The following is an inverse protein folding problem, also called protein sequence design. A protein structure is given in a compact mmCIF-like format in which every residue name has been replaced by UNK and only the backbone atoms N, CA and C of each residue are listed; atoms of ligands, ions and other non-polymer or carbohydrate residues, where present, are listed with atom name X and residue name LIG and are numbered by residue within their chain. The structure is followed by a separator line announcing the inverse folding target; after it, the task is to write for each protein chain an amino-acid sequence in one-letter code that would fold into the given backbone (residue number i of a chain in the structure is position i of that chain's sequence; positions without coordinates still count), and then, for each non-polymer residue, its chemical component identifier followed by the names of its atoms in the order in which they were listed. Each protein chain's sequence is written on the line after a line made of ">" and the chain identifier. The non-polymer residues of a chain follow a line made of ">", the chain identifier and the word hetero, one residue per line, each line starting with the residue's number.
data_IF_366606162769
#
_entry.id   IF_366606162769
#
_cell.length_a   1.000
_cell.length_b   1.000
_cell.length_c   1.000
_cell.angle_alpha   90.00
_cell.angle_beta   90.00
_cell.angle_gamma   90.00
#
_symmetry.space_group_name_H-M   'P 1'
#
loop_
_entity.id
_entity.type
_entity.pdbx_description
1 polymer ?
#
# COMPACT_ATOMS: atom_id res chain seq x y z
N UNK A 1 33.33 -26.13 -26.82
CA UNK A 1 32.57 -26.45 -25.64
C UNK A 1 33.24 -26.77 -24.82
N UNK A 2 33.16 -26.31 -23.42
CA UNK A 2 32.32 -24.91 -22.99
C UNK A 2 33.38 -24.64 -21.92
N UNK A 3 33.44 -23.32 -22.30
CA UNK A 3 33.90 -21.98 -21.08
C UNK A 3 33.65 -22.38 -19.57
N UNK A 4 34.77 -22.45 -18.59
CA UNK A 4 34.32 -22.48 -17.24
C UNK A 4 34.55 -21.09 -17.00
N UNK A 5 33.32 -20.32 -17.13
CA UNK A 5 33.44 -18.96 -16.72
C UNK A 5 34.01 -18.71 -14.69
N UNK A 6 35.47 -18.43 -14.77
CA UNK A 6 35.34 -18.45 -13.42
C UNK A 6 35.08 -16.93 -13.17
N UNK A 7 34.08 -16.92 -12.18
CA UNK A 7 33.58 -15.51 -11.99
C UNK A 7 34.32 -14.55 -11.01
N UNK A 8 35.62 -14.27 -11.17
CA UNK A 8 36.37 -13.24 -10.21
C UNK A 8 35.30 -11.56 -9.83
N UNK A 9 34.85 -12.43 -8.64
CA UNK A 9 34.05 -11.59 -7.87
C UNK A 9 34.99 -10.14 -7.39
N UNK A 10 35.55 -9.01 -8.19
CA UNK A 10 36.48 -8.41 -7.47
C UNK A 10 35.74 -7.65 -6.44
N UNK A 11 35.49 -8.15 -5.05
CA UNK A 11 35.23 -7.66 -3.22
C UNK A 11 36.42 -7.00 -3.17
N UNK A 12 36.38 -5.57 -3.25
CA UNK A 12 37.23 -5.10 -3.22
C UNK A 12 37.37 -4.35 -1.49
N UNK A 13 38.07 -5.50 -0.78
CA UNK A 13 38.09 -5.57 0.51
C UNK A 13 39.05 -3.92 0.86
N UNK A 14 38.53 -2.93 1.00
CA UNK A 14 38.63 -1.69 1.61
C UNK A 14 39.05 -1.84 2.82
N UNK A 15 40.64 -2.28 3.44
CA UNK A 15 40.96 -2.65 4.68
C UNK A 15 41.35 -1.02 5.06
N UNK A 16 40.45 0.17 6.09
CA UNK A 16 40.33 0.75 6.67
C UNK A 16 41.19 1.11 7.90
N UNK A 17 42.10 1.56 7.50
CA UNK A 17 43.33 1.29 8.86
C UNK A 17 43.08 2.46 9.91
N UNK A 18 41.94 2.00 11.12
CA UNK A 18 41.61 2.95 11.85
C UNK A 18 42.34 2.90 13.11
N UNK A 19 43.46 2.35 13.49
CA UNK A 19 44.79 2.15 14.32
C UNK A 19 44.95 3.28 15.35
N UNK A 20 45.04 4.92 14.30
CA UNK A 20 45.41 6.07 14.50
C UNK A 20 43.99 6.83 15.52
N UNK A 21 42.99 6.46 15.38
CA UNK A 21 41.43 6.93 15.43
C UNK A 21 41.08 6.69 16.64
N UNK A 22 41.09 5.01 16.69
CA UNK A 22 40.70 4.59 18.03
C UNK A 22 41.00 4.80 19.21
N UNK A 23 42.68 5.04 19.38
CA UNK A 23 43.57 5.43 20.59
C UNK A 23 42.71 6.68 21.69
N UNK A 24 42.12 7.48 20.96
CA UNK A 24 41.44 9.04 21.26
C UNK A 24 40.08 9.25 21.34
N UNK A 25 39.29 7.71 21.03
CA UNK A 25 37.92 7.64 20.94
C UNK A 25 37.30 7.27 22.83
N UNK A 26 38.02 7.58 23.83
CA UNK A 26 37.32 7.77 25.08
C UNK A 26 36.52 6.27 25.51
N UNK A 27 36.79 5.10 25.04
CA UNK A 27 35.41 4.17 25.00
C UNK A 27 34.03 4.08 24.01
N UNK A 28 34.33 5.40 23.73
CA UNK A 28 32.91 5.73 22.68
C UNK A 28 33.25 4.58 21.73
N UNK A 29 32.28 3.20 21.62
CA UNK A 29 32.32 2.19 20.73
C UNK A 29 31.75 2.36 19.25
N UNK A 30 31.85 3.09 18.47
CA UNK A 30 31.06 3.31 17.15
C UNK A 30 31.02 2.54 16.08
N UNK A 31 29.94 1.23 16.18
CA UNK A 31 29.96 0.59 15.53
C UNK A 31 29.23 1.27 13.57
N UNK A 32 30.24 1.50 12.81
CA UNK A 32 30.25 1.75 11.62
C UNK A 32 29.62 0.70 10.69
N UNK A 33 28.15 0.48 10.87
CA UNK A 33 27.83 -0.27 10.11
C UNK A 33 27.16 0.20 8.91
N UNK A 34 28.60 -0.62 7.82
CA UNK A 34 28.96 0.03 6.51
C UNK A 34 27.61 -1.06 5.67
N UNK A 35 26.56 -0.46 5.50
CA UNK A 35 25.44 -1.24 5.13
C UNK A 35 25.65 -1.68 3.71
N UNK A 36 26.39 -2.95 3.87
CA UNK A 36 26.55 -3.59 2.45
C UNK A 36 25.34 -4.35 1.66
N UNK A 37 24.33 -3.80 1.90
CA UNK A 37 23.08 -4.18 1.10
C UNK A 37 22.01 -2.91 1.13
N UNK A 38 21.34 -3.34 -0.41
CA UNK A 38 20.55 -1.84 -0.69
C UNK A 38 19.07 -2.43 0.51
N UNK A 39 19.02 -3.90 0.86
CA UNK A 39 17.96 -4.33 1.68
C UNK A 39 18.21 -3.45 3.22
N UNK A 40 19.21 -3.78 3.41
CA UNK A 40 19.46 -3.15 5.09
C UNK A 40 19.11 -2.15 5.39
N UNK A 41 19.87 -1.00 4.19
CA UNK A 41 19.36 0.54 3.92
C UNK A 41 17.92 0.58 4.06
N UNK A 42 17.37 0.28 3.66
CA UNK A 42 15.81 0.08 2.60
C UNK A 42 15.27 0.21 4.43
N UNK A 43 15.60 -1.05 5.71
CA UNK A 43 15.05 -1.06 6.44
C UNK A 43 15.26 -0.10 7.77
N UNK A 44 16.51 0.33 7.50
CA UNK A 44 17.40 0.86 8.82
C UNK A 44 17.25 2.14 8.36
N UNK A 45 17.13 3.32 7.32
CA UNK A 45 17.43 4.49 6.86
C UNK A 45 15.78 5.03 6.88
N UNK A 46 16.38 6.85 7.71
CA UNK A 46 15.10 7.04 7.43
C UNK A 46 14.45 7.71 6.20
N UNK A 47 13.27 7.76 6.17
CA UNK A 47 12.32 7.94 5.10
C UNK A 47 12.86 9.00 4.31
N UNK A 48 13.07 10.33 5.14
CA UNK A 48 13.90 11.16 4.17
C UNK A 48 15.30 11.33 3.71
N UNK A 49 16.11 10.30 4.24
CA UNK A 49 17.68 10.04 3.58
C UNK A 49 16.83 9.05 2.58
N UNK A 50 15.98 8.06 2.85
CA UNK A 50 16.23 6.83 1.52
C UNK A 50 15.42 8.08 0.22
N UNK A 51 14.60 8.85 0.31
CA UNK A 51 13.78 9.99 -0.66
C UNK A 51 14.74 10.52 -1.28
N UNK A 52 16.16 11.12 -0.22
CA UNK A 52 17.12 12.00 -1.43
C UNK A 52 17.60 10.96 -2.10
N UNK A 53 18.09 9.32 -1.75
CA UNK A 53 18.84 8.81 -2.36
C UNK A 53 18.02 8.33 -3.26
N UNK A 54 16.75 7.89 -3.17
CA UNK A 54 16.30 7.81 -4.21
C UNK A 54 15.79 8.39 -5.54
N UNK A 55 15.83 10.13 -4.95
CA UNK A 55 15.70 10.54 -6.26
C UNK A 55 17.24 10.72 -7.30
N UNK A 56 18.10 10.52 -6.80
CA UNK A 56 19.66 10.54 -7.73
C UNK A 56 20.15 8.91 -8.01
N UNK A 57 19.39 7.80 -6.93
CA UNK A 57 19.90 6.75 -8.22
C UNK A 57 18.71 6.08 -8.02
N UNK A 58 18.53 5.37 -9.92
CA UNK A 58 17.94 4.76 -10.44
C UNK A 58 17.47 3.41 -9.35
N UNK A 59 18.38 2.57 -9.21
CA UNK A 59 18.42 1.88 -8.90
C UNK A 59 18.36 1.35 -7.34
N UNK A 60 18.11 2.57 -6.67
CA UNK A 60 17.78 2.58 -5.45
C UNK A 60 16.23 2.98 -5.28
N UNK A 61 15.78 3.44 -6.56
CA UNK A 61 14.14 3.67 -6.75
C UNK A 61 13.41 2.51 -6.72
N UNK A 62 14.21 1.42 -7.99
CA UNK A 62 13.86 0.31 -8.53
C UNK A 62 14.08 -0.59 -6.87
N UNK A 63 14.66 -1.00 -6.21
CA UNK A 63 14.71 -1.64 -5.44
C UNK A 63 13.55 -1.41 -4.18
N UNK A 64 12.80 -0.20 -4.02
CA UNK A 64 11.67 0.46 -2.97
C UNK A 64 10.70 0.38 -3.99
N UNK A 65 10.58 0.90 -5.13
CA UNK A 65 9.19 0.51 -5.92
C UNK A 65 8.63 -0.38 -6.85
N UNK A 66 9.96 -1.18 -6.80
CA UNK A 66 9.92 -2.30 -8.07
C UNK A 66 10.00 -1.59 -9.42
N UNK A 67 10.77 -1.04 -9.90
CA UNK A 67 10.32 -0.24 -11.11
C UNK A 67 11.35 0.97 -11.36
N UNK A 68 12.31 1.25 -12.60
CA UNK A 68 12.69 1.69 -12.92
C UNK A 68 11.89 3.33 -13.55
N UNK A 69 12.52 4.66 -13.57
CA UNK A 69 11.75 5.34 -14.09
C UNK A 69 12.34 6.80 -14.12
N UNK A 70 12.17 7.74 -15.35
CA UNK A 70 12.84 9.11 -15.41
C UNK A 70 12.93 9.68 -14.12
N UNK A 71 13.68 11.08 -13.57
CA UNK A 71 13.91 11.40 -12.47
C UNK A 71 12.99 12.06 -12.25
N UNK A 72 12.26 13.04 -13.36
CA UNK A 72 10.97 13.94 -13.33
C UNK A 72 9.60 12.67 -12.73
N UNK A 73 9.54 12.35 -13.01
CA UNK A 73 8.43 10.69 -12.47
C UNK A 73 8.78 10.42 -11.36
N UNK A 74 10.27 10.34 -11.36
CA UNK A 74 10.14 9.97 -9.57
C UNK A 74 10.46 11.07 -8.20
N UNK A 75 10.03 12.14 -9.22
CA UNK A 75 10.28 13.37 -8.12
C UNK A 75 8.39 13.79 -7.76
N UNK A 76 7.88 13.63 -9.30
CA UNK A 76 6.25 13.43 -8.75
C UNK A 76 5.50 12.65 -8.10
N UNK A 77 6.39 10.86 -7.96
CA UNK A 77 5.79 10.25 -6.92
C UNK A 77 6.19 10.23 -5.46
N UNK A 78 7.38 11.07 -4.91
CA UNK A 78 8.05 11.20 -4.14
C UNK A 78 7.00 12.52 -3.56
N UNK A 79 6.80 13.56 -4.40
CA UNK A 79 5.76 14.80 -4.24
C UNK A 79 4.57 14.25 -3.63
N UNK A 80 3.46 13.10 -4.61
CA UNK A 80 2.42 12.49 -3.88
C UNK A 80 2.88 11.75 -2.41
N UNK A 81 3.59 11.47 -2.28
CA UNK A 81 4.06 10.03 -1.16
C UNK A 81 4.43 11.35 -0.34
N UNK A 82 4.82 12.37 -0.32
CA UNK A 82 4.72 13.07 0.93
C UNK A 82 3.43 14.48 0.90
N UNK A 83 2.77 14.24 -0.02
CA UNK A 83 1.34 15.15 0.16
C UNK A 83 0.13 14.42 1.18
N UNK A 84 0.52 12.81 0.77
CA UNK A 84 -0.61 12.26 1.27
C UNK A 84 -0.33 11.44 2.42
N UNK A 85 1.52 11.42 2.84
CA UNK A 85 2.03 10.14 3.57
C UNK A 85 1.79 8.76 3.69
N UNK A 86 2.04 8.62 2.58
CA UNK A 86 1.17 7.06 2.16
C UNK A 86 2.87 6.46 2.12
N UNK A 87 2.94 5.20 2.99
CA UNK A 87 3.60 4.17 2.68
C UNK A 87 4.08 3.62 1.73
N UNK A 88 5.44 3.01 1.83
CA UNK A 88 6.35 2.32 0.19
C UNK A 88 4.95 1.24 -0.03
N UNK A 89 4.55 0.52 0.81
CA UNK A 89 3.99 -0.62 0.84
C UNK A 89 2.21 -0.54 0.15
N UNK A 90 1.65 1.03 0.29
CA UNK A 90 0.93 1.32 -0.25
C UNK A 90 0.79 1.96 -1.59
N UNK A 91 2.23 2.86 -1.89
CA UNK A 91 2.71 3.36 -3.21
C UNK A 91 2.77 1.77 -4.15
N UNK A 92 3.29 0.96 -3.60
CA UNK A 92 3.31 -0.59 -4.81
C UNK A 92 1.96 -0.34 -4.56
N UNK A 93 0.89 -0.90 -3.65
CA UNK A 93 -0.01 -1.30 -3.74
C UNK A 93 -0.98 -0.87 -5.18
N UNK A 94 -0.79 0.51 -4.97
CA UNK A 94 -1.94 1.64 -6.00
C UNK A 94 -1.21 1.34 -7.29
N UNK A 95 0.39 1.13 -7.43
CA UNK A 95 0.93 -0.07 -8.91
C UNK A 95 -0.07 -1.39 -8.93
N UNK A 96 0.17 -1.76 -8.29
CA UNK A 96 -0.61 -3.27 -8.48
C UNK A 96 -2.48 -3.24 -8.94
N UNK A 97 -2.64 -2.16 -7.95
CA UNK A 97 -4.37 -2.18 -8.27
C UNK A 97 -4.49 -1.45 -9.71
N UNK A 98 -3.76 -0.49 -10.86
CA UNK A 98 -3.34 0.38 -11.15
C UNK A 98 -3.97 1.63 -10.85
N UNK A 99 -4.23 1.75 -9.98
CA UNK A 99 -4.45 2.97 -9.38
C UNK A 99 -3.85 4.32 -9.97
N UNK A 100 -2.31 4.04 -9.54
CA UNK A 100 -1.69 4.78 -9.96
C UNK A 100 -1.10 5.23 -11.55
N UNK A 101 -1.61 5.51 -12.42
CA UNK A 101 -1.32 5.86 -13.18
C UNK A 101 0.24 7.02 -13.88
N UNK A 102 0.86 5.68 -14.46
CA UNK A 102 2.21 6.62 -14.32
C UNK A 102 2.45 6.51 -16.08
N UNK A 103 2.12 7.94 -16.36
CA UNK A 103 2.31 8.47 -18.00
C UNK A 103 4.11 8.93 -18.03
N UNK A 104 5.10 8.90 -19.27
CA UNK A 104 5.74 9.68 -19.49
C UNK A 104 6.23 11.18 -18.92
N UNK A 105 4.81 11.43 -18.97
CA UNK A 105 4.96 12.97 -18.34
C UNK A 105 4.30 13.35 -17.27
N UNK A 106 3.45 12.47 -16.36
CA UNK A 106 2.56 12.66 -15.32
C UNK A 106 2.10 11.30 -14.73
N UNK A 107 2.44 11.33 -13.67
CA UNK A 107 2.04 10.66 -12.40
C UNK A 107 0.55 11.08 -11.74
N UNK A 108 -0.60 10.42 -11.73
CA UNK A 108 -1.94 11.03 -11.74
C UNK A 108 -2.65 9.35 -10.82
N UNK A 109 -2.75 9.69 -9.55
CA UNK A 109 -4.13 9.08 -9.01
C UNK A 109 -4.79 9.37 -9.50
N UNK A 110 -5.67 8.18 -10.33
CA UNK A 110 -6.90 8.18 -10.94
C UNK A 110 -7.83 7.64 -9.98
N UNK A 111 -8.66 8.13 -9.45
CA UNK A 111 -9.77 7.63 -9.10
C UNK A 111 -9.78 6.39 -9.55
N UNK A 112 -9.85 5.40 -9.21
CA UNK A 112 -10.07 4.14 -9.47
C UNK A 112 -11.95 3.56 -9.86
N UNK A 113 -12.20 3.22 -11.10
CA UNK A 113 -13.44 2.87 -11.65
C UNK A 113 -13.91 1.82 -10.37
N UNK A 114 -13.38 1.00 -9.84
CA UNK A 114 -13.41 0.08 -8.55
C UNK A 114 -14.44 1.01 -7.38
N UNK A 115 -13.88 2.24 -6.81
CA UNK A 115 -14.64 3.51 -5.89
C UNK A 115 -15.79 3.44 -6.47
N UNK A 116 -16.27 4.00 -8.14
CA UNK A 116 -17.32 3.95 -8.38
C UNK A 116 -18.11 2.60 -8.63
N UNK A 117 -17.48 1.23 -8.82
CA UNK A 117 -18.16 0.21 -8.94
C UNK A 117 -18.64 -0.41 -7.27
N UNK A 118 -18.01 -0.18 -6.33
CA UNK A 118 -17.85 -0.43 -4.62
C UNK A 118 -19.15 0.81 -4.55
N UNK A 119 -19.42 1.81 -5.04
CA UNK A 119 -20.03 2.98 -5.04
C UNK A 119 -21.90 2.14 -5.38
N UNK A 120 -21.84 1.50 -6.55
CA UNK A 120 -22.93 0.79 -7.62
C UNK A 120 -23.50 -0.09 -6.39
N UNK A 121 -21.99 -1.16 -5.54
CA UNK A 121 -22.60 -2.54 -5.28
C UNK A 121 -23.33 -1.61 -3.87
N UNK A 122 -22.78 -1.16 -3.00
CA UNK A 122 -23.43 -0.33 -2.15
C UNK A 122 -25.11 -0.20 -2.43
N UNK A 123 -25.10 0.59 -3.05
CA UNK A 123 -26.45 0.94 -3.82
C UNK A 123 -27.80 -0.01 -4.10
N UNK A 124 -26.68 -1.28 -4.59
CA UNK A 124 -27.98 -2.14 -4.89
C UNK A 124 -28.41 -3.34 -3.14
N UNK A 125 -27.04 -3.25 -2.69
CA UNK A 125 -27.03 -4.30 -0.72
C UNK A 125 -28.03 -3.27 -0.31
N UNK A 126 -27.85 -2.03 -0.32
CA UNK A 126 -28.87 -1.22 0.52
C UNK A 126 -30.29 -1.03 -0.05
N UNK A 127 -30.38 -1.70 -1.56
CA UNK A 127 -31.99 -1.43 -1.98
C UNK A 127 -32.24 -2.97 -1.77
N UNK A 128 -31.89 -3.66 -1.95
CA UNK A 128 -32.25 -5.24 -1.69
C UNK A 128 -32.03 -5.43 -0.41
N UNK A 129 -32.08 -4.83 0.47
CA UNK A 129 -32.35 -4.69 2.43
C UNK A 129 -33.30 -4.38 2.50
N UNK A 130 -33.61 -3.07 1.44
CA UNK A 130 -34.65 -2.00 1.74
C UNK A 130 -36.07 -2.89 1.37
N UNK A 131 -36.07 -3.98 0.57
CA UNK A 131 -36.91 -4.36 -0.22
C UNK A 131 -37.39 -5.36 0.77
N UNK A 132 -36.42 -6.33 1.28
CA UNK A 132 -36.91 -7.78 2.52
C UNK A 132 -37.43 -7.03 3.60
N UNK A 133 -36.94 -5.66 3.75
CA UNK A 133 -37.12 -5.43 5.27
C UNK A 133 -38.58 -5.06 4.97
N UNK A 134 -39.39 -4.09 3.63
CA UNK A 134 -40.86 -3.86 3.53
C UNK A 134 -41.28 -5.07 3.14
N UNK A 135 -40.68 -6.00 2.67
CA UNK A 135 -41.98 -7.70 2.10
C UNK A 135 -42.20 -8.05 3.81
N UNK A 136 -41.42 -8.41 4.62
CA UNK A 136 -41.30 -8.34 6.19
C UNK A 136 -42.25 -7.73 6.68
N UNK A 137 -42.00 -6.63 6.97
CA UNK A 137 -43.04 -5.98 7.61
C UNK A 137 -44.82 -5.84 7.14
N UNK A 138 -45.02 -5.91 5.68
CA UNK A 138 -46.38 -6.23 5.44
C UNK A 138 -46.82 -8.08 5.42
N UNK A 139 -45.66 -8.50 5.56
CA UNK A 139 -46.20 -10.33 5.91
C UNK A 139 -46.42 -10.15 7.36
N UNK A 140 -45.89 -9.91 8.03
CA UNK A 140 -45.91 -9.73 9.54
C UNK A 140 -47.18 -9.42 9.73
N UNK A 141 -47.26 -7.67 9.28
CA UNK A 141 -48.70 -6.91 9.40
C UNK A 141 -49.86 -7.38 8.63
N UNK A 142 -49.97 -8.40 7.45
CA UNK A 142 -50.70 -9.16 7.20
C UNK A 142 -51.43 -10.67 7.87
N UNK A 143 -50.30 -11.08 8.51
CA UNK A 143 -50.66 -12.19 9.87
C UNK A 143 -51.18 -11.54 10.81
N UNK A 144 -50.89 -10.83 11.64
CA UNK A 144 -51.09 -9.60 12.33
C UNK A 144 -52.84 -9.43 12.79
N UNK A 145 -52.87 -8.81 11.28
CA UNK A 145 -54.76 -8.51 11.22
C UNK A 145 -55.50 -9.33 11.12
N UNK A 146 -54.64 -10.36 10.09
CA UNK A 146 -55.63 -11.85 10.53
C UNK A 146 -55.57 -12.40 11.31
N UNK A 147 -55.17 -12.47 12.43
CA UNK A 147 -55.42 -13.71 13.89
C UNK A 147 -56.16 -12.40 14.70
N UNK A 148 -55.89 -11.00 14.73
CA UNK A 148 -56.89 -10.18 15.49
C UNK A 148 -58.33 -9.99 14.95
N UNK A 149 -58.42 -10.68 13.68
CA UNK A 149 -59.71 -11.06 12.69
C UNK A 149 -60.66 -11.96 13.72
N UNK A 150 -59.53 -13.51 13.20
CA UNK A 150 -59.86 -14.20 14.04
C UNK A 150 -60.23 -14.89 15.57
N UNK A 151 -59.77 -13.94 16.36
CA UNK A 151 -60.09 -13.85 18.00
C UNK A 151 -61.58 -12.87 17.87
N UNK A 152 -61.66 -11.78 16.76
CA UNK A 152 -62.87 -11.23 16.70
C UNK A 152 -64.06 -11.70 17.00
N UNK A 153 -63.92 -12.77 15.43
CA UNK A 153 -65.24 -13.82 15.02
C UNK A 153 -65.47 -14.86 16.28
N UNK A 154 -64.45 -15.33 16.94
CA UNK A 154 -64.68 -16.07 18.38
C UNK A 154 -65.77 -15.31 19.40
N UNK A 155 -65.32 -14.31 19.82
CA UNK A 155 -66.14 -13.85 20.82
C UNK A 155 -67.38 -13.49 20.59
N UNK A 156 -68.04 -13.69 19.43
CA UNK A 156 -69.36 -12.69 18.96
C UNK A 156 -69.61 -14.22 18.68
N UNK A 157 -69.33 -15.22 18.89
CA UNK A 157 -70.14 -16.59 18.64
C UNK A 157 -70.45 -17.61 20.12
N UNK A 158 -70.90 -17.06 21.16
CA UNK A 158 -70.50 -17.72 22.55
C UNK A 158 -72.03 -16.27 23.12
#
# INVERSE_FOLDING_TARGET
>A
MNQEQNQNTNHSSTHLNIDGIQRNAGRDYYEYIALSSIKTLLTCAPKALLDRIALDNPRMFECRFGFETSLTIRQQILAIQNRYDFTDKQMRGFRVSGTLKITPEEAKLVPSRLALAAGWAQVWILSLYSIVMLYCTSHKLLHGLCCHCLSLSRVQGD
#
